data_IF_707738186980
#
_entry.id   IF_707738186980
#
_cell.length_a   1.000
_cell.length_b   1.000
_cell.length_c   1.000
_cell.angle_alpha   90.00
_cell.angle_beta   90.00
_cell.angle_gamma   90.00
#
_symmetry.space_group_name_H-M   'P 1'
#
loop_
_entity.id
_entity.type
_entity.pdbx_description
1 polymer ?
#
# COMPACT_ATOMS: atom_id res chain seq x y z
N UNK A 1 76.21 4.31 -4.48
CA UNK A 1 74.66 3.28 -4.68
C UNK A 1 73.67 4.17 -4.16
N UNK A 2 73.00 5.01 -5.37
CA UNK A 2 71.53 5.78 -4.92
C UNK A 2 70.52 5.29 -4.40
N UNK A 3 70.28 5.60 -3.11
CA UNK A 3 69.24 5.22 -2.37
C UNK A 3 68.20 5.99 -3.35
N UNK A 4 67.15 5.23 -3.83
CA UNK A 4 66.10 6.56 -4.53
C UNK A 4 64.67 6.10 -3.20
N UNK A 5 64.95 7.18 -2.55
CA UNK A 5 63.25 7.81 -1.66
C UNK A 5 62.47 7.94 -2.58
N UNK A 6 61.16 6.78 -2.69
CA UNK A 6 59.81 7.08 -3.25
C UNK A 6 59.28 8.37 -1.98
N UNK A 7 58.08 9.09 -2.89
CA UNK A 7 57.84 10.07 -2.32
C UNK A 7 56.19 9.40 -2.11
N UNK A 8 55.55 9.24 -0.89
CA UNK A 8 54.27 9.17 -0.69
C UNK A 8 53.57 9.92 -0.88
N UNK A 9 52.65 10.32 -1.54
CA UNK A 9 51.82 10.93 -2.10
C UNK A 9 50.35 10.69 -0.92
N UNK A 10 49.83 11.68 0.09
CA UNK A 10 49.11 11.89 1.11
C UNK A 10 47.90 11.99 0.33
N UNK A 11 47.21 11.14 -0.54
CA UNK A 11 45.72 10.98 -1.04
C UNK A 11 44.64 10.69 -0.42
N UNK A 12 44.97 11.19 0.81
CA UNK A 12 43.79 11.70 1.73
C UNK A 12 43.35 13.32 2.57
N UNK A 13 43.16 13.49 1.25
CA UNK A 13 43.11 15.56 1.41
C UNK A 13 41.47 15.24 1.54
N UNK A 14 41.11 17.04 2.57
CA UNK A 14 39.74 17.33 2.93
C UNK A 14 38.92 17.53 1.75
N UNK A 15 39.52 18.22 0.33
CA UNK A 15 39.00 18.67 -0.98
C UNK A 15 38.44 17.60 -1.31
N UNK A 16 39.50 16.00 -1.50
CA UNK A 16 39.08 14.75 -2.24
C UNK A 16 37.14 14.15 -1.47
N UNK A 17 37.76 13.91 0.09
CA UNK A 17 36.26 13.93 0.98
C UNK A 17 35.09 15.06 0.49
N UNK A 18 35.39 16.18 0.33
CA UNK A 18 34.23 17.38 0.07
C UNK A 18 33.50 16.94 -1.78
N UNK A 19 34.26 16.69 -2.29
CA UNK A 19 34.40 16.61 -3.88
C UNK A 19 33.29 15.07 -4.18
N UNK A 20 33.89 14.14 -2.92
CA UNK A 20 32.54 13.06 -3.16
C UNK A 20 31.78 13.34 -2.49
N UNK A 21 31.66 13.62 -1.56
CA UNK A 21 30.09 14.10 -0.98
C UNK A 21 29.16 14.93 -1.69
N UNK A 22 29.86 15.51 -2.72
CA UNK A 22 29.68 16.49 -3.74
C UNK A 22 28.83 15.77 -4.75
N UNK A 23 29.64 15.01 -5.36
CA UNK A 23 28.93 13.51 -6.16
C UNK A 23 28.03 13.13 -5.71
N UNK A 24 28.20 12.24 -4.26
CA UNK A 24 27.08 11.50 -3.56
C UNK A 24 25.88 12.61 -3.60
N UNK A 25 25.63 13.62 -3.25
CA UNK A 25 24.84 14.70 -3.03
C UNK A 25 23.56 15.12 -4.53
N UNK A 26 24.64 14.88 -5.61
CA UNK A 26 23.81 14.93 -6.67
C UNK A 26 23.36 13.81 -7.28
N UNK A 27 23.92 12.15 -7.11
CA UNK A 27 23.43 11.15 -6.72
C UNK A 27 21.50 11.00 -5.98
N UNK A 28 22.02 10.92 -5.03
CA UNK A 28 20.86 11.35 -3.61
C UNK A 28 19.86 12.11 -4.59
N UNK A 29 19.99 13.21 -5.08
CA UNK A 29 18.86 13.90 -5.58
C UNK A 29 18.03 14.02 -6.75
N UNK A 30 19.06 12.70 -7.85
CA UNK A 30 18.31 12.24 -8.73
C UNK A 30 17.25 10.73 -8.44
N UNK A 31 18.05 9.96 -7.14
CA UNK A 31 17.58 8.83 -6.52
C UNK A 31 15.96 9.02 -5.76
N UNK A 32 16.05 10.04 -5.16
CA UNK A 32 15.19 9.93 -4.19
C UNK A 32 13.44 10.20 -4.46
N UNK A 33 13.30 11.25 -5.99
CA UNK A 33 12.10 11.06 -6.47
C UNK A 33 11.56 10.06 -6.85
N UNK A 34 12.84 9.19 -7.72
CA UNK A 34 12.09 7.71 -8.15
C UNK A 34 11.75 7.01 -6.74
N UNK A 35 12.26 7.38 -5.56
CA UNK A 35 11.97 6.09 -4.67
C UNK A 35 10.55 6.22 -4.05
N UNK A 36 10.21 7.70 -3.85
CA UNK A 36 9.09 8.03 -3.96
C UNK A 36 7.81 8.00 -4.71
N UNK A 37 8.06 7.98 -5.49
CA UNK A 37 6.64 7.16 -6.63
C UNK A 37 6.68 5.63 -6.28
N UNK A 38 7.85 5.03 -6.50
CA UNK A 38 7.72 3.80 -6.16
C UNK A 38 7.28 3.31 -4.41
N UNK A 39 7.38 4.08 -3.67
CA UNK A 39 6.97 4.13 -2.48
C UNK A 39 5.41 4.29 -2.75
N UNK A 40 4.71 4.99 -2.78
CA UNK A 40 3.51 5.16 -3.26
C UNK A 40 2.38 4.36 -4.09
N UNK A 41 3.46 4.06 -5.18
CA UNK A 41 2.96 2.81 -6.01
C UNK A 41 2.66 1.77 -5.42
N UNK A 42 3.83 1.05 -4.59
CA UNK A 42 3.49 -0.25 -3.45
C UNK A 42 2.51 -0.15 -2.73
N UNK A 43 2.35 1.22 -2.11
CA UNK A 43 0.89 1.46 -1.32
C UNK A 43 -0.35 1.16 -2.01
N UNK A 44 -0.69 2.16 -2.92
CA UNK A 44 -1.94 1.63 -3.70
C UNK A 44 -2.17 0.30 -4.05
N UNK A 45 -0.92 0.00 -4.53
CA UNK A 45 -1.14 -1.80 -5.11
C UNK A 45 -1.23 -2.61 -3.92
N UNK A 46 -0.85 -2.25 -2.21
CA UNK A 46 -1.33 -2.52 -1.35
C UNK A 46 -2.78 -2.47 -1.05
N UNK A 47 -3.21 -1.41 -1.09
CA UNK A 47 -4.39 -1.54 -0.97
C UNK A 47 -5.52 -1.81 -2.00
N UNK A 48 -5.15 -1.98 -3.10
CA UNK A 48 -5.90 -2.72 -3.83
C UNK A 48 -5.91 -4.38 -3.82
N UNK A 49 -4.97 -4.45 -3.37
CA UNK A 49 -4.80 -6.19 -2.48
C UNK A 49 -5.59 -6.37 -1.78
N UNK A 50 -5.61 -4.83 -0.24
CA UNK A 50 -6.47 -5.69 0.53
C UNK A 50 -7.72 -5.53 0.25
N UNK A 51 -8.26 -5.00 -0.97
CA UNK A 51 -9.65 -4.60 -0.97
C UNK A 51 -10.28 -5.69 -2.00
N UNK A 52 -9.29 -6.13 -2.69
CA UNK A 52 -9.87 -7.70 -3.47
C UNK A 52 -9.18 -8.85 -2.65
N UNK A 53 -9.10 -8.84 -1.96
CA UNK A 53 -8.85 -9.90 0.30
C UNK A 53 -10.37 -9.75 0.32
N UNK A 54 -10.78 -8.71 0.59
CA UNK A 54 -11.89 -7.99 1.52
C UNK A 54 -13.31 -8.69 0.30
N UNK A 55 -12.92 -8.23 -0.85
CA UNK A 55 -13.95 -8.72 -1.86
C UNK A 55 -14.29 -9.87 -1.73
N UNK A 56 -13.22 -10.73 -1.81
CA UNK A 56 -13.13 -12.55 -1.45
C UNK A 56 -13.82 -12.55 -0.55
N UNK A 57 -13.25 -12.53 0.79
CA UNK A 57 -14.18 -12.54 2.02
C UNK A 57 -15.67 -12.21 1.96
N UNK A 58 -16.11 -11.32 1.42
CA UNK A 58 -17.47 -10.99 1.24
C UNK A 58 -18.26 -12.33 0.34
N UNK A 59 -17.80 -12.15 -0.81
CA UNK A 59 -18.27 -13.28 -1.91
C UNK A 59 -17.89 -14.83 -1.13
N UNK A 60 -17.21 -15.06 -0.11
CA UNK A 60 -17.71 -16.31 0.76
C UNK A 60 -18.15 -16.44 1.81
N UNK A 61 -18.87 -15.46 2.29
CA UNK A 61 -19.54 -15.29 3.54
C UNK A 61 -20.88 -15.37 2.52
N UNK A 62 -20.71 -14.64 1.31
CA UNK A 62 -22.34 -14.96 0.57
C UNK A 62 -22.45 -15.96 0.28
N UNK A 63 -21.46 -16.76 0.06
CA UNK A 63 -21.73 -18.25 -0.88
C UNK A 63 -22.10 -18.74 0.46
N UNK A 64 -21.55 -18.36 1.48
CA UNK A 64 -21.73 -19.66 2.63
C UNK A 64 -23.34 -19.63 3.41
N UNK A 65 -23.77 -18.25 3.33
CA UNK A 65 -24.96 -18.45 3.80
C UNK A 65 -25.82 -18.16 2.48
N UNK A 66 -27.05 -19.00 2.50
CA UNK A 66 -27.79 -19.12 1.55
C UNK A 66 -29.08 -17.91 1.29
N UNK A 67 -27.93 -16.49 1.02
CA UNK A 67 -28.53 -15.68 1.01
C UNK A 67 -29.32 -14.98 -0.14
N UNK A 68 -29.74 -16.30 -0.69
CA UNK A 68 -30.32 -16.36 -2.03
C UNK A 68 -31.51 -15.55 -2.07
N UNK A 69 -31.69 -14.87 -1.05
CA UNK A 69 -32.95 -13.82 -1.43
C UNK A 69 -32.83 -12.44 -1.34
N UNK A 70 -31.03 -11.93 -1.18
CA UNK A 70 -30.39 -10.68 -1.48
C UNK A 70 -30.90 -9.25 -1.29
N UNK A 71 -31.95 -9.55 0.74
CA UNK A 71 -32.68 -8.67 0.75
C UNK A 71 -31.33 -8.28 2.23
N UNK A 72 -30.36 -8.82 2.39
CA UNK A 72 -29.48 -8.12 3.59
C UNK A 72 -27.92 -8.08 3.07
N UNK A 73 -27.57 -6.89 3.24
CA UNK A 73 -26.28 -6.24 2.89
C UNK A 73 -25.45 -6.85 3.89
N UNK A 74 -24.40 -7.85 3.74
CA UNK A 74 -23.22 -8.74 4.59
C UNK A 74 -22.63 -7.40 5.14
N UNK A 75 -22.99 -7.67 6.63
CA UNK A 75 -21.91 -6.11 7.20
C UNK A 75 -20.73 -6.71 7.90
N UNK A 76 -20.08 -5.71 8.14
CA UNK A 76 -18.64 -6.33 8.51
C UNK A 76 -18.35 -7.02 9.96
N UNK A 77 -19.70 -6.39 10.91
CA UNK A 77 -19.82 -6.77 12.42
C UNK A 77 -19.79 -8.29 11.92
N UNK A 78 -20.87 -8.76 11.15
CA UNK A 78 -21.32 -10.41 10.54
C UNK A 78 -20.09 -11.22 9.78
N UNK A 79 -19.19 -10.40 8.95
CA UNK A 79 -18.07 -11.14 8.72
C UNK A 79 -17.07 -11.64 9.86
N UNK A 80 -17.05 -10.50 10.74
CA UNK A 80 -15.61 -10.57 12.09
C UNK A 80 -16.44 -12.20 12.80
N UNK A 81 -17.78 -11.54 13.54
CA UNK A 81 -18.31 -12.41 13.92
C UNK A 81 -18.09 -14.26 13.90
N UNK A 82 -18.38 -14.23 12.18
CA UNK A 82 -18.66 -15.76 11.69
C UNK A 82 -16.89 -16.30 11.23
N UNK A 83 -15.76 -15.16 11.51
CA UNK A 83 -14.21 -15.29 11.44
C UNK A 83 -14.27 -15.23 10.10
N UNK A 84 -14.84 -14.44 8.91
CA UNK A 84 -14.29 -14.25 7.17
C UNK A 84 -12.86 -13.18 7.52
N UNK A 85 -13.09 -12.26 8.65
CA UNK A 85 -12.10 -11.13 8.32
C UNK A 85 -11.90 -11.28 10.00
N UNK A 86 -10.26 -11.43 10.04
CA UNK A 86 -9.89 -11.04 11.54
C UNK A 86 -10.27 -9.64 12.34
N UNK A 87 -9.44 -9.43 13.89
CA UNK A 87 -9.61 -7.93 14.33
C UNK A 87 -8.66 -7.04 13.57
N UNK A 88 -7.56 -7.59 12.77
CA UNK A 88 -6.72 -6.62 12.19
C UNK A 88 -7.49 -5.89 11.19
N UNK A 89 -8.20 -6.86 10.19
CA UNK A 89 -8.77 -6.72 9.40
C UNK A 89 -10.04 -5.54 9.88
N UNK A 90 -11.06 -5.80 10.56
CA UNK A 90 -11.80 -5.29 11.22
C UNK A 90 -11.76 -3.63 11.21
N UNK A 91 -10.65 -3.41 11.73
CA UNK A 91 -9.99 -2.19 12.50
C UNK A 91 -9.37 -1.47 11.16
N UNK A 92 -8.61 -2.12 10.58
CA UNK A 92 -8.47 -1.19 9.15
C UNK A 92 -9.34 -0.52 8.31
N UNK A 93 -10.88 -1.89 8.18
CA UNK A 93 -12.08 -1.46 7.80
C UNK A 93 -12.62 -0.03 8.11
N UNK A 94 -12.61 -0.47 9.47
CA UNK A 94 -13.29 1.07 9.82
C UNK A 94 -14.68 1.91 9.13
N UNK A 95 -14.38 3.10 9.09
CA UNK A 95 -15.07 4.02 8.08
C UNK A 95 -14.76 4.14 6.55
N UNK A 96 -13.58 3.08 6.35
CA UNK A 96 -12.63 3.24 5.50
C UNK A 96 -13.25 2.70 4.18
N UNK A 97 -13.96 1.71 4.45
CA UNK A 97 -14.79 0.82 3.65
C UNK A 97 -16.04 0.48 3.50
N UNK A 98 -16.87 -0.27 2.66
CA UNK A 98 -18.05 -0.32 3.05
C UNK A 98 -18.52 -1.23 1.28
N UNK A 99 -19.63 -1.99 2.19
CA UNK A 99 -20.34 -3.19 1.52
C UNK A 99 -21.63 -2.47 0.68
N UNK A 100 -21.44 -2.53 -0.64
CA UNK A 100 -22.95 -2.07 -1.23
C UNK A 100 -23.03 -2.56 -2.75
N UNK A 101 -24.48 -3.41 -2.31
CA UNK A 101 -25.38 -3.97 -3.52
C UNK A 101 -24.99 -3.70 -4.87
N UNK A 102 -24.78 -4.43 -5.41
CA UNK A 102 -24.31 -4.39 -6.92
C UNK A 102 -25.91 -5.24 -7.94
N UNK A 103 -26.93 -4.18 -8.38
CA UNK A 103 -27.61 -5.46 -9.11
C UNK A 103 -26.77 -5.65 -10.61
N UNK A 104 -26.15 -6.50 -10.73
CA UNK A 104 -25.69 -6.92 -11.96
C UNK A 104 -26.49 -7.89 -12.57
N UNK A 105 -27.28 -7.22 -14.10
CA UNK A 105 -28.21 -7.89 -14.69
C UNK A 105 -27.98 -9.22 -15.26
N UNK A 106 -26.57 -9.68 -15.77
CA UNK A 106 -26.18 -10.86 -15.73
C UNK A 106 -25.67 -11.86 -15.03
N UNK A 107 -25.62 -11.63 -13.32
CA UNK A 107 -24.83 -12.31 -12.60
C UNK A 107 -25.61 -12.47 -11.18
N UNK A 108 -26.81 -11.59 -11.12
CA UNK A 108 -27.82 -11.69 -9.57
C UNK A 108 -26.80 -10.88 -8.76
N UNK A 109 -27.65 -10.73 -7.60
CA UNK A 109 -27.67 -9.67 -6.78
C UNK A 109 -26.16 -9.85 -5.96
N UNK A 110 -25.04 -9.08 -6.79
CA UNK A 110 -23.70 -9.19 -6.03
C UNK A 110 -23.48 -8.23 -5.16
N UNK A 111 -22.31 -8.30 -4.57
CA UNK A 111 -22.06 -7.42 -3.28
C UNK A 111 -20.25 -6.81 -4.00
N UNK A 112 -20.43 -5.35 -4.04
CA UNK A 112 -18.95 -4.76 -3.65
C UNK A 112 -18.57 -3.68 -2.64
N UNK A 113 -17.25 -4.28 -2.45
CA UNK A 113 -16.26 -3.47 -1.20
C UNK A 113 -16.03 -2.17 -1.73
N UNK A 114 -16.45 -0.94 -1.96
CA UNK A 114 -16.43 0.29 -2.02
C UNK A 114 -14.96 0.91 -1.23
N UNK A 115 -14.28 1.47 -0.97
CA UNK A 115 -13.75 2.53 -0.60
C UNK A 115 -14.21 4.01 -0.18
N UNK A 116 -15.10 4.47 0.84
CA UNK A 116 -15.47 5.37 1.39
C UNK A 116 -14.19 6.26 1.33
N UNK A 117 -14.16 7.33 0.74
CA UNK A 117 -13.44 8.67 0.62
C UNK A 117 -14.51 9.03 1.52
N UNK A 118 -13.52 8.82 3.02
CA UNK A 118 -14.09 10.21 3.83
C UNK A 118 -12.74 11.05 2.58
N UNK A 119 -13.81 12.44 2.85
CA UNK A 119 -13.57 14.13 2.00
C UNK A 119 -12.16 13.75 2.70
N UNK A 120 -11.13 13.61 2.57
CA UNK A 120 -9.76 14.16 2.96
C UNK A 120 -9.79 15.49 2.77
N UNK A 121 -9.76 15.87 4.06
CA UNK A 121 -9.61 17.52 4.47
C UNK A 121 -8.57 18.04 4.05
N UNK A 122 -8.38 18.85 2.54
CA UNK A 122 -7.49 19.54 1.79
C UNK A 122 -7.13 20.60 2.49
N UNK A 123 -5.81 20.30 3.93
CA UNK A 123 -5.67 21.80 4.44
C UNK A 123 -4.87 22.60 3.22
N UNK A 124 -5.51 23.21 3.32
CA UNK A 124 -4.71 24.63 2.50
C UNK A 124 -4.21 24.97 3.60
#
# INVERSE_FOLDING_TARGET
MKKIIKKTKKAFTLIEMVIVLFIISLLLLVMIPNLGAQKNNASTKSEEAFKTTLQTQVDMYDSDTDNSNGNSVPNWTALKLKGYISDKQFKRIGDNYEITKVDDKDKGLSFEVKSVKKATTTSK
#
